data_IF_741790639089
#
_entry.id   IF_741790639089
#
_cell.length_a   1.000
_cell.length_b   1.000
_cell.length_c   1.000
_cell.angle_alpha   90.00
_cell.angle_beta   90.00
_cell.angle_gamma   90.00
#
_symmetry.space_group_name_H-M   'P 1'
#
loop_
_entity.id
_entity.type
_entity.pdbx_description
1 polymer ?
#
# COMPACT_ATOMS: atom_id res chain seq x y z
N UNK A 1 -30.23 -25.59 7.83
CA UNK A 1 -29.85 -26.15 6.31
C UNK A 1 -30.96 -25.72 5.46
N UNK A 2 -30.18 -24.65 4.64
CA UNK A 2 -30.31 -24.35 3.66
C UNK A 2 -29.63 -24.45 2.07
N UNK A 3 -29.92 -25.26 1.30
CA UNK A 3 -28.61 -25.71 0.16
C UNK A 3 -29.52 -24.90 -1.05
N UNK A 4 -28.26 -24.15 -1.40
CA UNK A 4 -28.88 -23.29 -2.71
C UNK A 4 -28.05 -23.78 -3.76
N UNK A 5 -28.66 -23.90 -4.90
CA UNK A 5 -27.95 -24.78 -5.89
C UNK A 5 -27.05 -24.19 -6.94
N UNK A 6 -25.86 -24.34 -7.57
CA UNK A 6 -25.06 -24.00 -8.25
C UNK A 6 -25.30 -24.61 -9.31
N UNK A 7 -25.95 -23.26 -10.27
CA UNK A 7 -26.63 -23.76 -12.04
C UNK A 7 -24.90 -22.87 -12.92
N UNK A 8 -24.36 -23.70 -13.12
CA UNK A 8 -23.69 -23.53 -14.22
C UNK A 8 -24.11 -23.37 -15.64
N UNK A 9 -24.46 -22.13 -16.07
CA UNK A 9 -25.14 -22.63 -17.68
C UNK A 9 -23.64 -21.97 -18.39
N UNK A 10 -23.36 -23.32 -19.18
CA UNK A 10 -22.29 -23.49 -20.34
C UNK A 10 -22.96 -22.92 -21.68
N UNK A 11 -23.29 -21.58 -22.07
CA UNK A 11 -23.86 -21.12 -23.37
C UNK A 11 -22.17 -21.23 -24.52
N UNK A 12 -22.58 -22.43 -24.81
CA UNK A 12 -21.29 -22.79 -26.62
C UNK A 12 -22.37 -21.91 -27.21
N UNK A 13 -21.84 -21.04 -28.08
CA UNK A 13 -22.74 -20.54 -29.23
C UNK A 13 -21.79 -20.35 -30.39
N UNK A 14 -22.49 -20.45 -31.52
CA UNK A 14 -22.08 -21.03 -32.57
C UNK A 14 -20.83 -19.87 -33.58
N UNK A 15 -20.73 -21.11 -34.37
CA UNK A 15 -19.98 -19.90 -35.81
C UNK A 15 -20.51 -19.24 -36.48
N UNK A 16 -19.75 -17.89 -36.58
CA UNK A 16 -19.75 -17.13 -37.78
C UNK A 16 -20.16 -16.03 -38.61
N UNK A 17 -19.69 -15.12 -38.31
CA UNK A 17 -19.36 -14.17 -39.14
C UNK A 17 -18.73 -12.75 -38.90
N UNK A 18 -17.77 -12.48 -40.11
CA UNK A 18 -16.88 -11.42 -39.86
C UNK A 18 -17.37 -10.24 -40.24
N UNK A 19 -17.71 -9.81 -38.90
CA UNK A 19 -17.72 -7.97 -39.38
C UNK A 19 -16.31 -7.83 -38.42
N UNK A 20 -15.80 -6.85 -39.16
CA UNK A 20 -14.34 -6.43 -38.71
C UNK A 20 -15.10 -5.41 -37.53
N UNK A 21 -14.56 -6.15 -36.28
CA UNK A 21 -14.58 -5.23 -35.40
C UNK A 21 -13.75 -3.79 -35.72
N UNK A 22 -14.72 -2.64 -35.27
CA UNK A 22 -13.82 -1.43 -35.68
C UNK A 22 -12.38 -1.49 -34.57
N UNK A 23 -11.40 -0.68 -35.27
CA UNK A 23 -10.20 -1.00 -34.42
C UNK A 23 -10.62 -0.16 -33.18
N UNK A 24 -10.60 -1.08 -32.09
CA UNK A 24 -10.47 -0.42 -30.40
C UNK A 24 -9.88 1.02 -30.78
N UNK A 25 -10.21 1.84 -30.63
CA UNK A 25 -9.46 3.76 -30.09
C UNK A 25 -9.06 3.25 -29.24
N UNK A 26 -8.23 2.34 -29.01
CA UNK A 26 -6.99 2.08 -27.48
C UNK A 26 -6.54 3.19 -27.56
N UNK A 27 -6.63 4.31 -26.36
CA UNK A 27 -6.33 5.30 -25.97
C UNK A 27 -5.42 5.29 -25.84
N UNK A 28 -4.57 6.38 -26.83
CA UNK A 28 -3.32 6.82 -26.90
C UNK A 28 -2.36 6.53 -25.56
N UNK A 29 -1.29 5.68 -25.05
CA UNK A 29 -0.81 6.00 -24.06
C UNK A 29 -0.57 7.18 -23.26
N UNK A 30 -1.51 8.14 -22.15
CA UNK A 30 -1.24 9.07 -21.87
C UNK A 30 -0.15 10.02 -21.85
N UNK A 31 0.59 10.55 -22.79
CA UNK A 31 2.03 11.07 -21.82
C UNK A 31 2.07 11.54 -21.14
N UNK A 32 3.44 10.41 -20.44
CA UNK A 32 4.47 10.48 -19.55
C UNK A 32 3.53 10.80 -18.15
N UNK A 33 3.21 9.25 -17.77
CA UNK A 33 3.46 9.48 -16.35
C UNK A 33 4.81 8.86 -16.03
N UNK A 34 5.70 9.69 -15.24
CA UNK A 34 6.99 9.34 -15.27
C UNK A 34 7.18 7.72 -14.56
N UNK A 35 8.52 7.10 -15.35
CA UNK A 35 8.41 5.53 -15.46
C UNK A 35 8.59 5.12 -13.85
N UNK A 36 7.87 4.55 -12.98
CA UNK A 36 7.90 3.95 -11.60
C UNK A 36 6.56 4.30 -11.04
N UNK A 37 6.13 5.84 -11.41
CA UNK A 37 5.13 6.39 -11.07
C UNK A 37 3.69 5.74 -10.68
N UNK A 38 3.88 4.77 -10.89
CA UNK A 38 1.93 4.08 -10.62
C UNK A 38 1.93 3.76 -9.14
N UNK A 39 0.38 3.30 -9.28
CA UNK A 39 0.10 2.68 -7.93
C UNK A 39 0.56 1.22 -7.27
N UNK A 40 0.78 0.60 -8.66
CA UNK A 40 1.85 -0.55 -8.02
C UNK A 40 3.30 -0.22 -7.74
N UNK A 41 3.79 0.62 -8.02
CA UNK A 41 5.01 1.67 -7.61
C UNK A 41 5.01 1.69 -6.19
N UNK A 42 3.53 2.70 -5.82
CA UNK A 42 3.71 2.79 -4.77
C UNK A 42 3.26 1.50 -3.43
N UNK A 43 2.63 0.38 -4.25
CA UNK A 43 2.45 0.07 -3.07
C UNK A 43 3.67 -1.41 -2.77
N UNK A 44 4.24 -1.18 -4.10
CA UNK A 44 6.08 -1.87 -3.82
C UNK A 44 6.71 -1.29 -2.67
N UNK A 45 7.05 -0.16 -2.74
CA UNK A 45 7.46 1.13 -1.95
C UNK A 45 7.10 0.80 0.14
N UNK A 46 5.86 1.17 -0.22
CA UNK A 46 5.23 0.85 1.07
C UNK A 46 5.07 -0.37 1.67
N UNK A 47 4.99 -1.68 0.54
CA UNK A 47 5.23 -2.68 1.50
C UNK A 47 6.86 -2.76 1.82
N UNK A 48 7.78 -2.65 1.06
CA UNK A 48 9.06 -2.16 1.80
C UNK A 48 9.35 -1.84 2.89
N UNK A 49 8.55 -1.00 2.84
CA UNK A 49 8.94 0.02 4.24
C UNK A 49 7.92 -0.53 5.19
N UNK A 50 6.80 -0.85 5.11
CA UNK A 50 6.04 -2.11 5.95
C UNK A 50 7.14 -3.18 6.49
N UNK A 51 7.72 -3.87 5.63
CA UNK A 51 8.84 -4.69 5.98
C UNK A 51 9.81 -4.23 6.79
N UNK A 52 10.55 -3.38 6.47
CA UNK A 52 11.92 -2.57 7.55
C UNK A 52 11.37 -2.72 9.10
N UNK A 53 9.76 -1.52 9.32
CA UNK A 53 9.34 -1.01 10.19
C UNK A 53 8.71 -2.71 11.21
N UNK A 54 8.60 -3.63 10.49
CA UNK A 54 8.74 -4.89 11.00
C UNK A 54 9.89 -5.78 11.52
N UNK A 55 10.93 -5.19 10.56
CA UNK A 55 12.62 -5.86 11.42
C UNK A 55 12.51 -5.20 12.28
N UNK A 56 12.61 -4.11 12.11
CA UNK A 56 12.53 -2.63 13.38
C UNK A 56 12.07 -2.86 14.60
N UNK A 57 11.25 -3.35 14.87
CA UNK A 57 10.22 -3.11 15.34
C UNK A 57 10.46 -4.99 16.43
N UNK A 58 10.47 -5.60 16.12
CA UNK A 58 11.02 -7.34 16.48
C UNK A 58 12.71 -6.88 17.17
N UNK A 59 13.21 -6.10 16.39
CA UNK A 59 14.43 -5.98 16.92
C UNK A 59 14.77 -5.06 18.52
N UNK A 60 13.78 -3.93 18.49
CA UNK A 60 13.28 -2.70 19.56
C UNK A 60 12.32 -3.47 20.11
N UNK A 61 12.17 -4.32 21.39
CA UNK A 61 11.00 -4.70 21.99
C UNK A 61 10.70 -4.23 23.04
N UNK A 62 11.24 -3.23 23.34
CA UNK A 62 10.18 -1.67 24.16
C UNK A 62 9.69 -0.76 23.14
N UNK A 63 10.08 -0.31 22.09
CA UNK A 63 9.88 0.37 21.17
C UNK A 63 8.37 0.22 20.70
N UNK A 64 8.32 -1.56 19.99
CA UNK A 64 7.19 -2.22 20.30
C UNK A 64 6.20 -2.67 21.12
N UNK A 65 6.31 -2.36 22.21
CA UNK A 65 5.73 -2.67 22.97
C UNK A 65 4.94 -1.21 23.20
N UNK A 66 5.80 0.11 23.50
CA UNK A 66 5.10 1.02 23.25
C UNK A 66 4.01 1.53 22.28
N UNK A 67 4.42 1.11 20.91
CA UNK A 67 3.40 1.20 19.88
C UNK A 67 2.08 0.06 19.78
N UNK A 68 2.22 -1.39 20.16
CA UNK A 68 1.14 -2.05 20.66
C UNK A 68 0.29 -1.34 21.70
N UNK A 69 0.84 -0.47 22.71
CA UNK A 69 0.38 0.04 24.33
C UNK A 69 -0.86 1.03 23.97
N UNK A 70 -0.81 1.51 22.44
CA UNK A 70 -1.66 2.71 21.66
C UNK A 70 -2.95 2.31 21.22
N UNK A 71 -2.91 0.84 20.91
CA UNK A 71 -3.78 0.15 20.71
C UNK A 71 -5.04 0.59 20.88
N UNK A 72 -6.25 0.80 20.09
CA UNK A 72 -7.50 1.02 20.78
C UNK A 72 -7.93 2.43 21.58
N UNK A 73 -6.36 3.53 21.34
CA UNK A 73 -6.69 4.90 21.94
C UNK A 73 -7.45 5.33 20.80
N UNK A 74 -8.05 6.76 21.13
CA UNK A 74 -8.55 7.71 20.26
C UNK A 74 -7.50 8.68 19.43
N UNK A 75 -7.61 8.37 18.31
CA UNK A 75 -7.09 9.35 16.98
C UNK A 75 -5.80 10.08 17.57
N UNK A 76 -6.75 11.32 17.93
CA UNK A 76 -5.70 12.58 18.39
C UNK A 76 -4.54 12.15 19.64
N UNK A 77 -5.26 11.52 20.93
CA UNK A 77 -4.27 11.37 21.52
C UNK A 77 -3.16 10.18 21.35
N UNK A 78 -3.38 9.58 20.33
CA UNK A 78 -1.54 8.41 19.81
C UNK A 78 -1.12 9.66 19.11
N UNK A 79 -1.75 10.66 18.18
CA UNK A 79 -1.17 11.93 17.87
C UNK A 79 -0.17 12.72 18.92
N UNK A 80 -0.36 12.64 19.81
CA UNK A 80 0.08 13.44 20.89
C UNK A 80 1.20 12.56 21.49
N UNK A 81 0.65 11.52 21.74
CA UNK A 81 1.78 10.54 22.33
C UNK A 81 2.67 10.13 21.84
N UNK A 82 2.06 10.02 20.45
CA UNK A 82 3.44 9.33 19.09
C UNK A 82 4.84 10.40 19.64
N UNK A 83 4.35 12.09 19.16
CA UNK A 83 4.61 13.16 19.03
C UNK A 83 6.16 13.09 20.40
N UNK A 84 5.51 13.20 21.83
CA UNK A 84 6.32 13.30 23.11
C UNK A 84 6.82 11.80 22.88
N UNK A 85 6.82 10.64 22.34
CA UNK A 85 7.93 9.96 22.45
C UNK A 85 8.85 9.89 21.59
N UNK A 86 8.70 10.35 20.24
CA UNK A 86 9.72 10.72 19.09
C UNK A 86 10.65 12.07 19.76
N UNK A 87 9.90 12.88 20.63
CA UNK A 87 11.05 13.94 21.24
C UNK A 87 11.63 13.39 22.03
N UNK A 88 11.39 12.13 22.99
CA UNK A 88 11.38 11.72 24.03
C UNK A 88 13.00 10.90 23.63
N UNK A 89 12.79 10.35 22.26
CA UNK A 89 13.41 9.33 21.91
C UNK A 89 13.94 9.70 20.63
N UNK A 90 14.70 10.46 20.09
CA UNK A 90 15.48 11.37 19.27
C UNK A 90 16.45 9.76 18.46
N UNK A 91 16.96 8.71 18.74
CA UNK A 91 17.63 7.96 18.09
C UNK A 91 16.42 6.65 17.30
N UNK A 92 15.50 6.58 18.38
CA UNK A 92 14.32 6.16 17.54
C UNK A 92 13.64 6.51 16.34
N UNK A 93 13.32 8.12 16.81
CA UNK A 93 12.86 8.90 15.99
C UNK A 93 13.59 8.84 14.43
N UNK A 94 14.87 9.59 14.33
CA UNK A 94 15.81 9.11 13.20
C UNK A 94 15.89 7.41 12.82
N UNK A 95 15.75 6.62 13.33
CA UNK A 95 15.64 5.25 13.07
C UNK A 95 14.33 5.09 11.80
N UNK A 96 13.29 5.63 12.75
CA UNK A 96 11.94 5.37 11.80
C UNK A 96 11.65 6.10 10.96
N UNK A 97 12.50 7.57 11.17
CA UNK A 97 12.68 8.62 9.83
C UNK A 97 13.28 7.63 8.61
N UNK A 98 14.56 7.31 8.86
CA UNK A 98 15.13 6.46 7.87
C UNK A 98 14.34 5.27 7.45
N UNK A 99 13.80 4.20 7.79
CA UNK A 99 12.84 3.52 7.36
C UNK A 99 11.85 3.91 6.20
N UNK A 100 11.05 5.19 6.89
CA UNK A 100 10.48 6.10 5.86
C UNK A 100 10.45 6.48 4.82
N UNK A 101 11.69 6.92 4.80
CA UNK A 101 12.68 7.91 3.31
C UNK A 101 12.25 7.30 2.42
N UNK A 102 12.15 5.57 1.69
CA UNK A 102 11.74 5.30 0.26
C UNK A 102 10.54 5.70 0.25
N UNK A 103 9.33 6.11 1.28
CA UNK A 103 7.93 6.69 0.65
C UNK A 103 8.11 8.11 0.32
N UNK A 104 8.45 9.20 1.23
CA UNK A 104 9.01 10.26 1.21
C UNK A 104 10.01 10.76 -0.39
N UNK A 105 11.12 9.80 -1.03
CA UNK A 105 11.58 9.62 -2.12
C UNK A 105 11.02 9.63 -3.11
N UNK A 106 9.98 8.32 -3.06
CA UNK A 106 8.90 8.50 -3.91
C UNK A 106 7.67 9.60 -4.44
N UNK A 107 7.14 10.14 -3.37
CA UNK A 107 6.40 11.42 -3.02
C UNK A 107 7.13 12.57 -3.87
N UNK A 108 8.57 12.83 -3.61
CA UNK A 108 9.30 13.53 -3.92
C UNK A 108 9.57 13.60 -5.80
N UNK A 109 9.40 12.17 -6.51
CA UNK A 109 9.61 11.81 -7.74
C UNK A 109 8.07 11.92 -8.48
N UNK A 110 7.72 11.20 -7.77
CA UNK A 110 6.16 10.80 -8.70
C UNK A 110 5.09 12.42 -8.17
N UNK A 111 5.54 13.24 -7.50
CA UNK A 111 4.35 14.24 -7.46
C UNK A 111 4.59 14.97 -8.74
#
# INVERSE_FOLDING_TARGET
MAAGAVGVAMLFSTTGSAAADPPMDDPEPAPSAQPNCTAADLAQVSSGVAAATSAYLFTHPDVNAYFTSLKGQPRDDMRAQLKQYMDANPQTHADLEGIRQPLTDFQNRCR
#
